data_IF_500159949142
#
_entry.id   IF_500159949142
#
_cell.length_a   1.000
_cell.length_b   1.000
_cell.length_c   1.000
_cell.angle_alpha   90.00
_cell.angle_beta   90.00
_cell.angle_gamma   90.00
#
_symmetry.space_group_name_H-M   'P 1'
#
loop_
_entity.id
_entity.type
_entity.pdbx_description
1 polymer ?
#
# COMPACT_ATOMS: atom_id res chain seq x y z
N UNK A 1 -2.28 -20.82 1.69
CA UNK A 1 -1.80 -19.58 0.86
C UNK A 1 -3.28 -18.68 1.24
N UNK A 2 -2.82 -17.67 1.24
CA UNK A 2 -2.98 -16.08 1.39
C UNK A 2 -4.10 -15.45 0.09
N UNK A 3 -4.24 -14.34 0.58
CA UNK A 3 -4.74 -13.38 -0.93
C UNK A 3 -3.84 -12.13 -0.67
N UNK A 4 -3.90 -11.55 -1.82
CA UNK A 4 -3.83 -10.25 -2.24
C UNK A 4 -4.56 -9.22 -2.07
N UNK A 5 -5.37 -8.63 -1.32
CA UNK A 5 -6.04 -7.84 -1.17
C UNK A 5 -6.32 -6.31 -1.58
N UNK A 6 -6.31 -5.76 -2.88
CA UNK A 6 -6.35 -4.41 -3.24
C UNK A 6 -7.45 -3.63 -2.45
N UNK A 7 -7.85 -2.87 -1.66
CA UNK A 7 -8.74 -2.47 -0.61
C UNK A 7 -8.57 -0.82 -0.98
N UNK A 8 -10.05 -0.78 -1.87
CA UNK A 8 -10.23 0.31 -2.09
C UNK A 8 -10.65 1.61 -0.95
N UNK A 9 -10.24 2.49 -0.57
CA UNK A 9 -10.66 3.30 0.31
C UNK A 9 -11.42 4.49 0.35
N UNK A 10 -11.70 4.84 -0.67
CA UNK A 10 -12.61 5.87 -0.82
C UNK A 10 -11.43 7.51 -1.23
N UNK A 11 -12.35 8.25 -1.17
CA UNK A 11 -11.73 9.55 -1.66
C UNK A 11 -10.96 10.35 -0.52
N UNK A 12 -10.81 9.76 0.42
CA UNK A 12 -9.63 10.74 1.90
C UNK A 12 -11.29 10.42 3.18
N UNK A 13 -12.57 10.65 3.10
CA UNK A 13 -13.02 11.05 4.19
C UNK A 13 -13.33 9.21 4.71
N UNK A 14 -12.66 8.50 5.72
CA UNK A 14 -13.20 7.75 6.47
C UNK A 14 -14.61 6.67 6.01
N UNK A 15 -15.68 7.81 6.28
CA UNK A 15 -16.64 7.85 6.37
C UNK A 15 -17.68 7.22 4.88
N UNK A 16 -16.45 7.77 3.72
CA UNK A 16 -17.02 7.46 2.17
C UNK A 16 -16.57 6.26 1.84
N UNK A 17 -15.73 5.34 3.20
CA UNK A 17 -15.11 3.67 2.81
C UNK A 17 -16.28 2.33 2.79
N UNK A 18 -16.23 2.04 1.89
CA UNK A 18 -17.11 0.88 1.80
C UNK A 18 -17.08 -0.07 3.24
N UNK A 19 -18.23 -0.34 3.92
CA UNK A 19 -18.47 -1.77 4.82
C UNK A 19 -17.40 -3.13 4.66
N UNK A 20 -17.55 -3.56 3.06
CA UNK A 20 -16.28 -4.78 3.10
C UNK A 20 -14.60 -3.80 3.29
N UNK A 21 -14.49 -2.75 2.72
CA UNK A 21 -13.01 -2.35 2.97
C UNK A 21 -12.67 -2.02 4.16
N UNK A 22 -13.59 -1.58 5.12
CA UNK A 22 -13.18 -1.52 6.35
C UNK A 22 -12.73 -2.96 7.17
N UNK A 23 -13.90 -3.65 7.10
CA UNK A 23 -13.70 -4.96 7.49
C UNK A 23 -12.12 -5.76 7.41
N UNK A 24 -11.81 -5.27 6.20
CA UNK A 24 -10.32 -5.77 5.74
C UNK A 24 -9.26 -5.48 6.65
N UNK A 25 -9.59 -3.96 6.40
CA UNK A 25 -8.42 -2.62 6.97
C UNK A 25 -8.46 -3.30 8.48
N UNK A 26 -9.68 -3.72 9.26
CA UNK A 26 -9.60 -3.87 10.33
C UNK A 26 -8.94 -5.32 10.90
N UNK A 27 -9.17 -6.22 10.00
CA UNK A 27 -8.73 -7.91 10.17
C UNK A 27 -7.36 -7.87 9.95
N UNK A 28 -6.79 -7.02 9.10
CA UNK A 28 -5.64 -7.16 8.38
C UNK A 28 -4.41 -7.25 9.52
N UNK A 29 -3.41 -8.21 9.26
CA UNK A 29 -2.27 -8.47 9.88
C UNK A 29 -1.08 -8.23 8.84
N UNK A 30 -1.43 -7.92 7.96
CA UNK A 30 -0.11 -7.26 6.85
C UNK A 30 -1.01 -6.29 6.39
N UNK A 31 -0.37 -5.14 6.05
CA UNK A 31 -0.62 -4.13 5.34
C UNK A 31 0.08 -3.24 4.73
N UNK A 32 -0.27 -2.90 3.09
CA UNK A 32 1.34 -2.35 2.72
C UNK A 32 0.68 -1.16 1.93
N UNK A 33 1.34 0.11 1.69
CA UNK A 33 1.14 1.24 1.19
C UNK A 33 1.77 1.91 0.44
N UNK A 34 1.48 2.72 -0.34
CA UNK A 34 2.51 3.73 -0.75
C UNK A 34 3.28 4.79 -0.50
N UNK A 35 4.46 5.13 0.04
CA UNK A 35 4.61 6.83 0.18
C UNK A 35 5.62 7.42 -0.45
N UNK A 36 5.94 8.65 -0.17
CA UNK A 36 6.62 9.57 -0.59
C UNK A 36 7.30 9.18 0.85
N UNK A 37 9.05 9.48 0.60
CA UNK A 37 9.87 9.04 1.38
C UNK A 37 9.96 10.02 3.10
N UNK A 38 10.18 9.83 3.92
CA UNK A 38 9.63 10.81 4.88
C UNK A 38 8.02 11.34 5.13
N UNK A 39 7.11 10.78 4.79
CA UNK A 39 6.15 11.31 4.58
C UNK A 39 5.43 10.26 5.19
N UNK A 40 3.80 9.96 5.84
CA UNK A 40 3.18 8.51 6.35
C UNK A 40 2.71 8.24 4.99
N UNK A 41 2.37 8.87 3.47
CA UNK A 41 1.57 8.80 2.93
C UNK A 41 -0.30 8.96 2.91
N UNK A 42 -1.26 8.90 2.13
CA UNK A 42 -2.28 9.84 2.10
C UNK A 42 -3.29 8.41 2.88
N UNK A 43 -3.03 6.95 1.68
CA UNK A 43 -3.77 6.09 2.31
C UNK A 43 -3.29 5.57 3.62
N UNK A 44 -2.35 5.43 4.45
CA UNK A 44 -1.61 5.61 5.70
C UNK A 44 -2.58 6.28 6.23
N UNK A 45 -2.87 7.46 6.65
CA UNK A 45 -3.65 8.24 6.83
C UNK A 45 -4.98 8.41 7.03
N UNK A 46 -5.56 7.87 5.70
CA UNK A 46 -7.10 7.53 5.79
C UNK A 46 -7.64 6.73 7.08
N UNK A 47 -6.62 5.19 7.24
CA UNK A 47 -7.13 4.53 8.06
C UNK A 47 -6.08 4.35 9.40
N UNK A 48 -5.94 5.83 9.30
CA UNK A 48 -5.20 5.98 11.13
C UNK A 48 -6.61 5.35 11.92
N UNK A 49 -5.93 5.38 13.13
CA UNK A 49 -6.84 4.48 14.26
C UNK A 49 -7.65 3.00 14.18
N UNK A 50 -7.88 2.64 12.42
CA UNK A 50 -8.87 1.77 12.36
C UNK A 50 -7.60 0.64 11.87
N UNK A 51 -6.64 0.44 11.95
CA UNK A 51 -5.29 -0.86 11.77
C UNK A 51 -5.27 -1.53 13.57
N UNK A 52 -5.24 -2.91 13.47
CA UNK A 52 -5.19 -3.54 14.46
C UNK A 52 -3.76 -3.01 15.61
N UNK A 53 -3.68 -3.18 16.39
CA UNK A 53 -2.64 -2.70 17.41
C UNK A 53 -1.17 -3.90 16.81
N UNK A 54 -1.64 -4.64 16.40
CA UNK A 54 -0.09 -5.62 16.20
C UNK A 54 0.06 -6.43 14.32
N UNK A 55 -0.72 -5.42 13.99
CA UNK A 55 -0.52 -5.16 12.10
C UNK A 55 0.83 -4.79 12.02
N UNK A 56 1.09 -5.49 11.15
CA UNK A 56 2.60 -5.50 10.28
C UNK A 56 2.67 -4.19 8.78
N UNK A 57 3.18 -3.42 9.27
CA UNK A 57 2.88 -2.34 7.92
C UNK A 57 4.47 -2.30 7.19
N UNK A 58 3.76 -2.49 5.65
CA UNK A 58 4.92 -2.37 5.01
C UNK A 58 4.91 -1.07 4.12
N UNK A 59 5.26 -0.39 4.36
CA UNK A 59 5.37 1.33 3.61
C UNK A 59 6.51 1.19 2.63
N UNK A 60 5.62 1.30 1.12
CA UNK A 60 6.26 1.26 -0.39
C UNK A 60 7.07 2.61 -0.51
N UNK A 61 8.17 2.68 -0.01
CA UNK A 61 8.77 4.25 -0.35
C UNK A 61 8.93 4.44 -1.82
N UNK A 62 8.51 5.24 -2.64
CA UNK A 62 8.72 5.33 -3.66
C UNK A 62 10.39 6.22 -4.11
N UNK A 63 11.19 5.52 -4.45
CA UNK A 63 13.04 5.47 -4.88
C UNK A 63 12.67 7.05 -5.72
N UNK A 64 11.52 7.74 -6.17
CA UNK A 64 11.98 8.47 -6.99
C UNK A 64 10.49 9.39 -7.01
N UNK A 65 10.37 10.44 -6.63
CA UNK A 65 8.81 11.24 -6.65
C UNK A 65 9.26 12.47 -8.10
N UNK A 66 10.01 13.40 -7.51
CA UNK A 66 9.86 14.38 -8.41
C UNK A 66 11.46 14.71 -9.42
N UNK A 67 12.71 13.96 -8.78
CA UNK A 67 13.65 14.07 -9.15
C UNK A 67 14.09 13.78 -10.73
N UNK A 68 13.01 13.50 -11.24
CA UNK A 68 13.70 13.23 -12.66
C UNK A 68 12.11 13.13 -13.30
N UNK A 69 12.00 13.95 -14.96
CA UNK A 69 11.18 13.99 -15.56
C UNK A 69 10.62 12.52 -15.72
N UNK A 70 8.94 12.36 -15.43
CA UNK A 70 8.14 11.13 -15.67
C UNK A 70 8.57 10.29 -17.04
N UNK A 71 8.67 11.22 -17.92
CA UNK A 71 8.98 10.34 -19.46
C UNK A 71 10.34 10.01 -19.45
N UNK A 72 11.44 10.14 -18.53
CA UNK A 72 12.67 9.79 -18.57
C UNK A 72 12.81 8.12 -18.70
N UNK A 73 13.74 7.29 -19.71
CA UNK A 73 14.38 5.92 -19.74
C UNK A 73 14.65 6.10 -17.94
N UNK A 74 15.33 6.72 -17.59
CA UNK A 74 15.98 6.61 -16.07
C UNK A 74 14.74 6.38 -15.04
N UNK A 75 13.86 7.33 -15.32
CA UNK A 75 12.54 7.19 -14.26
C UNK A 75 12.12 6.06 -14.21
N UNK A 76 11.38 5.39 -15.69
CA UNK A 76 10.61 4.34 -15.74
C UNK A 76 11.48 3.25 -15.68
N UNK A 77 13.08 2.84 -15.77
CA UNK A 77 13.93 1.83 -14.80
C UNK A 77 13.86 1.86 -13.47
N UNK A 78 14.10 2.91 -12.79
CA UNK A 78 14.15 2.94 -11.26
C UNK A 78 13.10 2.48 -10.85
N UNK A 79 11.82 2.87 -11.52
CA UNK A 79 10.33 2.76 -11.18
C UNK A 79 9.89 1.50 -11.78
N UNK A 80 10.09 0.50 -12.73
CA UNK A 80 9.74 -0.72 -12.72
C UNK A 80 10.77 -1.68 -11.71
N UNK A 81 11.67 -1.34 -11.35
CA UNK A 81 12.68 -2.37 -10.71
C UNK A 81 12.14 -2.40 -9.17
N UNK A 82 11.83 -0.86 -8.92
CA UNK A 82 11.06 -0.86 -7.54
C UNK A 82 9.56 -1.94 -7.45
N UNK A 83 8.80 -1.68 -8.65
CA UNK A 83 7.75 -2.60 -8.33
C UNK A 83 7.93 -3.68 -8.70
N UNK A 84 9.08 -4.65 -9.43
CA UNK A 84 8.93 -5.69 -9.15
C UNK A 84 9.61 -6.45 -7.91
N UNK A 85 10.20 -5.57 -7.34
CA UNK A 85 10.82 -6.09 -6.04
C UNK A 85 10.11 -5.95 -4.96
N UNK A 86 9.44 -5.01 -5.13
CA UNK A 86 7.54 -5.44 -4.17
C UNK A 86 6.62 -6.34 -4.57
N UNK A 87 6.49 -6.37 -5.75
CA UNK A 87 5.24 -7.66 -6.15
C UNK A 87 6.31 -8.92 -5.77
N UNK A 88 7.13 -9.58 -5.89
CA UNK A 88 8.49 -10.81 -5.20
C UNK A 88 8.10 -10.51 -3.61
N UNK A 89 8.22 -9.80 -3.07
CA UNK A 89 7.46 -9.36 -1.81
C UNK A 89 6.40 -9.93 -1.10
N UNK A 90 5.32 -8.94 -1.97
CA UNK A 90 3.91 -9.36 -1.71
C UNK A 90 3.80 -10.82 -1.97
N UNK A 91 4.22 -11.18 -2.98
CA UNK A 91 3.88 -12.83 -3.59
C UNK A 91 4.51 -14.07 -2.15
N UNK A 92 5.97 -13.53 -2.00
CA UNK A 92 6.51 -14.68 -0.64
C UNK A 92 5.57 -14.05 0.60
N UNK A 93 5.09 -13.22 0.99
CA UNK A 93 3.83 -12.85 1.91
C UNK A 93 2.85 -13.69 1.90
N UNK A 94 2.10 -13.55 0.37
CA UNK A 94 0.92 -14.30 0.62
C UNK A 94 1.12 -15.34 0.43
N UNK A 95 2.38 -16.44 0.46
CA UNK A 95 2.15 -17.66 0.35
C UNK A 95 1.61 -18.50 1.52
N UNK A 96 1.70 -17.33 2.90
CA UNK A 96 1.34 -17.69 4.63
C UNK A 96 0.68 -16.81 5.05
N UNK A 97 0.07 -15.82 4.21
CA UNK A 97 -0.81 -14.93 4.94
C UNK A 97 -2.09 -13.93 4.09
N UNK A 98 -3.04 -13.15 4.52
CA UNK A 98 -3.47 -12.20 3.76
C UNK A 98 -3.02 -11.36 4.10
N UNK A 99 -2.34 -10.31 2.86
CA UNK A 99 -2.01 -9.01 2.83
C UNK A 99 -3.39 -7.64 1.65
N UNK A 100 -3.58 -6.85 2.63
CA UNK A 100 -4.52 -5.95 2.27
C UNK A 100 -3.27 -4.87 1.91
N UNK A 101 -3.19 -4.47 0.34
CA UNK A 101 -2.89 -3.53 0.04
C UNK A 101 -4.01 -1.99 -0.08
N UNK A 102 -3.69 -0.81 0.50
CA UNK A 102 -4.35 0.26 0.75
C UNK A 102 -4.23 0.75 -1.01
N UNK A 103 -5.58 1.28 -1.84
CA UNK A 103 -5.58 1.89 -2.65
C UNK A 103 -6.75 3.09 -2.41
N UNK A 104 -5.93 4.87 -2.45
CA UNK A 104 -6.62 5.48 -2.43
C UNK A 104 -7.31 5.60 -3.79
N UNK A 105 -8.57 5.87 -3.81
CA UNK A 105 -9.40 6.39 -4.69
C UNK A 105 -9.71 8.43 -4.98
#
# INVERSE_FOLDING_TARGET
MGRVICCGLGPGDPDLMSVRADRFIRTARHVAYFRKKGRPGQARRIVEGMLAPDVREYPMEYPVTTELPFDSPQYNTILASFYDEWAARIETLARTSDIVVLCEG
#
